data_IF_023665220122
#
_entry.id   IF_023665220122
#
_cell.length_a   1.000
_cell.length_b   1.000
_cell.length_c   1.000
_cell.angle_alpha   90.00
_cell.angle_beta   90.00
_cell.angle_gamma   90.00
#
_symmetry.space_group_name_H-M   'P 1'
#
loop_
_entity.id
_entity.type
_entity.pdbx_description
1 polymer ?
#
# COMPACT_ATOMS: atom_id res chain seq x y z
N UNK A 1 -2.83 -23.71 -13.48
CA UNK A 1 -2.74 -22.37 -13.46
C UNK A 1 -2.82 -21.71 -12.43
N UNK A 2 -1.24 -21.07 -11.50
CA UNK A 2 -1.39 -20.44 -10.70
C UNK A 2 -2.38 -19.46 -11.01
N UNK A 3 -3.02 -19.11 -9.52
CA UNK A 3 -3.30 -18.20 -9.12
C UNK A 3 -2.57 -16.77 -9.34
N UNK A 4 -2.61 -15.79 -10.06
CA UNK A 4 -1.98 -14.27 -10.04
C UNK A 4 -2.38 -13.56 -8.89
N UNK A 5 -1.90 -12.18 -8.66
CA UNK A 5 -1.59 -11.48 -7.97
C UNK A 5 -1.79 -9.99 -8.41
N UNK A 6 -2.86 -9.25 -8.23
CA UNK A 6 -2.98 -8.21 -8.03
C UNK A 6 -3.03 -7.17 -7.09
N UNK A 7 -1.50 -6.40 -6.88
CA UNK A 7 -1.48 -6.27 -5.03
C UNK A 7 -2.18 -4.39 -5.37
N UNK A 8 -3.09 -3.44 -4.84
CA UNK A 8 -3.26 -2.55 -4.87
C UNK A 8 -2.52 -1.95 -3.34
N UNK A 9 -1.95 -1.03 -3.24
CA UNK A 9 -1.56 0.15 -2.50
C UNK A 9 -1.68 1.29 -2.28
N UNK A 10 -2.36 1.40 -1.42
CA UNK A 10 -2.68 3.38 -0.82
C UNK A 10 -1.28 3.80 -0.55
N UNK A 11 -1.23 5.00 -0.50
CA UNK A 11 -0.37 5.87 0.68
C UNK A 11 -0.37 7.37 -0.07
N UNK A 12 0.30 7.91 0.74
CA UNK A 12 0.50 9.69 0.80
C UNK A 12 1.18 9.84 -0.62
N UNK A 13 1.48 11.38 -1.03
CA UNK A 13 1.69 11.45 -2.35
C UNK A 13 3.77 11.76 -1.62
N UNK A 14 4.27 11.51 -0.57
CA UNK A 14 5.53 11.84 -0.34
C UNK A 14 5.70 10.78 0.90
N UNK A 15 6.85 9.79 1.20
CA UNK A 15 7.63 8.82 -0.19
C UNK A 15 6.69 8.43 -1.14
N UNK A 16 6.91 8.51 -2.29
CA UNK A 16 6.80 7.72 -4.29
C UNK A 16 6.82 6.24 -3.26
N UNK A 17 6.10 5.20 -3.76
CA UNK A 17 6.40 3.72 -3.69
C UNK A 17 7.55 3.57 -4.47
N UNK A 18 8.54 2.90 -4.04
CA UNK A 18 9.68 2.27 -4.40
C UNK A 18 9.48 0.57 -4.16
N UNK A 19 9.59 -0.01 -5.13
CA UNK A 19 9.28 0.33 -6.77
C UNK A 19 7.84 1.13 -6.63
N UNK A 20 7.79 1.55 -8.40
CA UNK A 20 6.39 1.93 -8.62
C UNK A 20 5.67 0.71 -9.04
N UNK A 21 4.28 1.63 -8.80
CA UNK A 21 3.55 0.23 -9.25
C UNK A 21 3.58 -0.03 -10.70
N UNK A 22 2.68 -0.61 -11.61
CA UNK A 22 2.76 -0.74 -12.79
C UNK A 22 1.00 0.14 -13.45
N UNK A 23 0.25 0.70 -12.54
CA UNK A 23 -0.32 1.76 -13.21
C UNK A 23 -0.66 2.26 -11.55
N UNK A 24 -1.08 4.26 -11.89
CA UNK A 24 -0.97 4.89 -10.62
C UNK A 24 -1.93 5.87 -10.35
N UNK A 25 -2.69 5.91 -9.46
CA UNK A 25 -3.96 6.92 -9.61
C UNK A 25 -3.80 8.29 -8.11
N UNK A 26 -3.72 9.43 -9.20
CA UNK A 26 -3.73 10.54 -7.81
C UNK A 26 -4.79 11.15 -7.61
N UNK A 27 -5.84 10.85 -6.28
CA UNK A 27 -6.84 11.45 -5.87
C UNK A 27 -6.99 12.80 -5.20
N UNK A 28 -5.73 13.47 -5.20
CA UNK A 28 -5.93 15.17 -5.14
C UNK A 28 -6.68 15.98 -5.79
N UNK A 29 -7.39 15.35 -6.82
CA UNK A 29 -7.94 16.25 -8.00
C UNK A 29 -9.71 15.75 -6.98
N UNK A 30 -9.78 14.72 -6.82
CA UNK A 30 -11.03 14.70 -6.24
C UNK A 30 -11.58 15.55 -5.12
N UNK A 31 -12.73 15.68 -5.09
CA UNK A 31 -13.19 16.49 -3.38
C UNK A 31 -12.61 15.78 -2.38
N UNK A 32 -12.31 16.77 -1.23
CA UNK A 32 -11.95 16.47 -0.01
C UNK A 32 -13.13 15.86 0.63
N UNK A 33 -12.99 14.78 1.78
CA UNK A 33 -14.82 14.43 2.58
C UNK A 33 -14.67 15.87 3.28
N UNK A 34 -15.91 15.88 4.28
CA UNK A 34 -15.74 17.39 4.92
C UNK A 34 -15.11 16.79 6.28
N UNK A 35 -14.52 18.32 6.91
CA UNK A 35 -13.79 18.07 8.18
C UNK A 35 -14.32 16.83 9.14
N UNK A 36 -15.76 16.97 9.38
CA UNK A 36 -16.23 16.27 10.56
C UNK A 36 -15.96 14.42 10.31
N UNK A 37 -15.90 14.14 9.02
CA UNK A 37 -16.16 13.20 8.67
C UNK A 37 -14.47 12.32 8.65
N UNK A 38 -13.58 13.16 7.92
CA UNK A 38 -12.32 13.22 7.98
C UNK A 38 -11.52 13.05 9.79
N UNK A 39 -12.23 13.60 10.40
CA UNK A 39 -11.83 13.50 11.76
C UNK A 39 -12.00 12.48 12.58
N UNK A 40 -12.99 12.20 12.03
CA UNK A 40 -13.98 10.86 12.76
C UNK A 40 -13.15 9.14 12.18
N UNK A 41 -13.32 9.43 10.64
CA UNK A 41 -13.14 8.09 10.05
C UNK A 41 -11.97 8.25 8.88
N UNK A 42 -11.78 7.03 8.35
CA UNK A 42 -10.61 6.92 7.88
C UNK A 42 -11.06 6.30 6.40
N UNK A 43 -10.25 5.85 5.16
CA UNK A 43 -10.94 5.15 4.01
C UNK A 43 -11.05 3.58 4.15
N UNK A 44 -11.06 2.87 5.41
CA UNK A 44 -11.49 1.65 5.63
C UNK A 44 -12.72 1.97 6.17
N UNK A 45 -13.56 2.52 6.73
CA UNK A 45 -14.80 3.25 7.03
C UNK A 45 -15.46 3.38 5.96
N UNK A 46 -16.97 2.47 6.07
CA UNK A 46 -17.94 2.46 5.07
C UNK A 46 -18.70 3.78 5.29
N UNK A 47 -18.33 4.43 6.22
CA UNK A 47 -19.21 5.78 6.30
C UNK A 47 -18.05 6.82 5.45
N UNK A 48 -16.92 7.31 5.54
CA UNK A 48 -16.11 7.41 4.28
C UNK A 48 -16.86 7.12 3.14
N UNK A 49 -16.63 5.46 2.51
CA UNK A 49 -16.92 5.43 1.63
C UNK A 49 -17.52 5.66 0.46
N UNK A 50 -18.89 5.53 1.57
CA UNK A 50 -20.49 5.65 0.90
C UNK A 50 -20.43 7.52 0.96
N UNK A 51 -20.12 8.46 1.90
CA UNK A 51 -19.57 9.64 1.03
C UNK A 51 -18.44 10.32 -0.43
N UNK A 52 -17.88 9.59 -0.58
CA UNK A 52 -17.05 9.59 -1.61
C UNK A 52 -17.55 8.66 -2.81
N UNK A 53 -18.33 7.87 -2.28
CA UNK A 53 -19.24 7.11 -3.74
C UNK A 53 -20.41 8.02 -4.25
N UNK A 54 -21.06 9.11 -3.42
CA UNK A 54 -21.89 10.16 -3.28
C UNK A 54 -21.05 11.09 -4.55
N UNK A 55 -20.18 11.47 -4.79
CA UNK A 55 -18.81 12.18 -5.72
C UNK A 55 -18.89 11.56 -6.89
N UNK A 56 -19.68 12.43 -8.29
CA UNK A 56 -19.17 11.70 -9.41
C UNK A 56 -17.91 11.24 -9.92
N UNK A 57 -17.12 12.53 -9.81
CA UNK A 57 -15.95 12.39 -10.07
C UNK A 57 -14.89 11.37 -9.54
N UNK A 58 -14.83 10.78 -8.38
CA UNK A 58 -14.76 9.71 -7.40
C UNK A 58 -15.41 8.22 -8.25
N UNK A 59 -16.79 8.22 -8.25
CA UNK A 59 -17.10 7.07 -9.19
C UNK A 59 -16.69 6.81 -10.45
N UNK A 60 -16.23 7.97 -11.39
CA UNK A 60 -16.14 7.74 -12.91
C UNK A 60 -14.89 7.56 -12.65
N UNK A 61 -13.72 7.72 -11.94
CA UNK A 61 -12.42 7.38 -11.82
C UNK A 61 -12.22 6.02 -11.31
N UNK A 62 -12.97 5.88 -10.17
CA UNK A 62 -13.01 4.25 -9.74
C UNK A 62 -13.30 3.78 -11.27
N UNK A 63 -14.19 3.68 -12.02
CA UNK A 63 -15.14 2.67 -13.41
C UNK A 63 -13.87 2.74 -14.42
N UNK A 64 -13.01 3.67 -14.67
CA UNK A 64 -12.17 4.01 -15.39
C UNK A 64 -11.09 3.37 -14.94
N UNK A 65 -10.33 3.28 -13.78
CA UNK A 65 -9.40 2.46 -13.43
C UNK A 65 -9.60 1.03 -13.00
N UNK A 66 -10.96 0.49 -13.31
CA UNK A 66 -11.67 -0.70 -13.32
C UNK A 66 -11.25 -1.68 -14.78
N UNK A 67 -11.37 -0.23 -15.55
CA UNK A 67 -11.59 -0.67 -16.94
C UNK A 67 -9.72 -0.96 -17.31
N UNK A 68 -8.87 0.25 -16.88
CA UNK A 68 -7.49 -0.05 -17.54
C UNK A 68 -6.79 -1.18 -16.44
N UNK A 69 -7.31 -1.42 -15.13
CA UNK A 69 -6.76 -2.90 -14.26
C UNK A 69 -7.03 -3.98 -15.47
N UNK A 70 -8.45 -4.22 -15.78
CA UNK A 70 -9.24 -5.25 -16.79
C UNK A 70 -7.70 -5.43 -17.73
N UNK A 71 -8.40 -4.18 -18.61
CA UNK A 71 -7.35 -4.73 -19.90
C UNK A 71 -5.81 -4.88 -19.58
N UNK A 72 -4.90 -4.45 -18.87
CA UNK A 72 -3.41 -4.66 -18.19
C UNK A 72 -3.79 -6.36 -17.48
N UNK A 73 -4.62 -6.58 -17.27
CA UNK A 73 -5.00 -7.99 -16.34
C UNK A 73 -4.47 -8.98 -17.94
N UNK A 74 -5.56 -8.52 -18.78
CA UNK A 74 -5.87 -9.39 -20.22
C UNK A 74 -4.19 -9.49 -20.89
N UNK A 75 -3.71 -8.43 -20.89
CA UNK A 75 -2.44 -8.56 -21.41
C UNK A 75 -1.08 -9.16 -20.79
N UNK A 76 -1.24 -9.51 -19.51
CA UNK A 76 -0.88 -10.59 -18.11
C UNK A 76 -0.80 -11.73 -18.59
N UNK A 77 -1.98 -12.39 -19.09
CA UNK A 77 -2.80 -13.44 -19.27
C UNK A 77 -2.28 -13.99 -20.31
N UNK A 78 -2.54 -12.99 -21.54
CA UNK A 78 -1.76 -13.24 -22.76
C UNK A 78 -0.21 -13.75 -22.70
N UNK A 79 0.55 -12.95 -21.96
CA UNK A 79 1.92 -12.82 -21.85
C UNK A 79 1.95 -14.45 -21.08
N UNK A 80 1.54 -14.77 -20.37
CA UNK A 80 2.00 -16.53 -19.92
C UNK A 80 1.63 -17.54 -20.18
N UNK A 81 0.55 -17.20 -21.29
CA UNK A 81 -0.01 -17.95 -21.88
C UNK A 81 0.87 -18.44 -23.45
N UNK A 82 1.91 -17.28 -23.62
CA UNK A 82 2.48 -17.64 -24.63
C UNK A 82 4.28 -18.08 -24.08
N UNK A 83 4.79 -17.65 -22.84
CA UNK A 83 5.77 -18.47 -22.18
C UNK A 83 6.16 -19.70 -21.85
N UNK A 84 5.36 -20.73 -22.06
CA UNK A 84 4.63 -22.13 -22.01
C UNK A 84 5.56 -22.80 -22.84
N UNK A 85 6.61 -22.34 -23.96
CA UNK A 85 7.47 -22.75 -25.26
C UNK A 85 8.87 -22.53 -24.58
N UNK A 86 9.45 -23.16 -25.58
CA UNK A 86 11.33 -23.64 -25.04
C UNK A 86 11.78 -22.97 -25.00
N UNK A 87 12.26 -22.22 -23.87
CA UNK A 87 14.00 -21.50 -23.31
C UNK A 87 14.55 -21.57 -24.91
N UNK A 88 14.78 -20.61 -25.33
CA UNK A 88 15.78 -19.79 -26.13
C UNK A 88 16.76 -19.59 -26.04
N UNK A 89 18.36 -19.37 -25.83
CA UNK A 89 19.08 -18.67 -24.79
C UNK A 89 19.22 -16.98 -25.27
N UNK A 90 19.81 -16.56 -24.27
CA UNK A 90 20.60 -15.62 -24.21
C UNK A 90 21.91 -15.56 -24.94
N UNK A 91 21.57 -14.13 -25.99
CA UNK A 91 22.94 -13.99 -26.36
C UNK A 91 23.61 -12.75 -25.63
N UNK A 92 24.79 -13.12 -24.90
CA UNK A 92 25.52 -12.41 -23.94
C UNK A 92 26.23 -11.62 -24.66
N UNK A 93 26.46 -10.10 -25.24
CA UNK A 93 27.56 -9.32 -25.93
C UNK A 93 28.25 -7.90 -24.33
N UNK A 94 29.23 -8.39 -24.18
CA UNK A 94 30.58 -7.55 -23.61
C UNK A 94 30.82 -6.66 -24.95
N UNK A 95 31.38 -5.70 -24.25
CA UNK A 95 32.43 -5.23 -24.81
C UNK A 95 32.79 -3.84 -24.28
N UNK A 96 33.84 -3.59 -23.03
CA UNK A 96 34.49 -2.52 -23.08
C UNK A 96 34.30 -0.96 -23.58
N UNK A 97 34.71 -0.08 -22.56
CA UNK A 97 35.79 0.53 -21.83
C UNK A 97 36.28 2.04 -22.28
N UNK A 98 36.12 2.88 -21.76
CA UNK A 98 37.45 3.76 -21.90
C UNK A 98 36.97 5.77 -21.28
N UNK A 99 38.00 5.89 -20.41
CA UNK A 99 37.53 6.58 -19.14
C UNK A 99 37.78 8.22 -19.42
N UNK A 100 36.96 9.25 -18.89
CA UNK A 100 38.09 10.35 -18.28
C UNK A 100 37.19 11.09 -16.92
N UNK A 101 38.54 11.03 -16.10
CA UNK A 101 38.92 12.19 -14.98
C UNK A 101 40.09 12.95 -15.91
N UNK A 102 40.41 13.90 -14.62
CA UNK A 102 39.86 14.20 -12.92
C UNK A 102 39.21 16.08 -13.51
N UNK A 103 38.91 16.59 -12.10
CA UNK A 103 39.63 17.14 -10.92
C UNK A 103 38.97 18.19 -10.12
N UNK A 104 39.24 17.83 -8.90
CA UNK A 104 39.20 19.47 -8.00
C UNK A 104 37.67 20.38 -7.59
N UNK A 105 36.93 20.37 -6.39
CA UNK A 105 37.67 20.38 -5.00
C UNK A 105 37.07 21.07 -4.15
N UNK A 106 37.20 21.24 -3.29
CA UNK A 106 36.49 21.86 -2.05
C UNK A 106 35.93 21.03 -0.76
N UNK A 107 37.03 20.51 0.42
CA UNK A 107 36.74 20.37 1.48
C UNK A 107 36.04 21.45 2.08
N UNK A 108 34.54 21.16 3.14
CA UNK A 108 34.52 21.72 4.23
C UNK A 108 33.56 20.88 5.39
N UNK A 109 34.73 20.75 6.72
CA UNK A 109 33.97 20.09 8.27
C UNK A 109 32.66 20.21 8.41
N UNK A 110 32.21 19.57 9.52
CA UNK A 110 31.19 19.52 10.27
C UNK A 110 30.54 18.25 10.70
N UNK A 111 29.90 17.69 11.33
CA UNK A 111 30.25 17.67 12.52
C UNK A 111 29.85 16.16 13.34
N UNK A 112 30.47 15.52 14.04
CA UNK A 112 30.33 14.35 14.97
C UNK A 112 29.17 14.60 15.56
N UNK A 113 28.59 13.29 15.79
CA UNK A 113 27.25 13.51 16.94
C UNK A 113 27.12 11.96 17.06
N UNK A 114 27.66 11.11 18.01
CA UNK A 114 27.35 9.55 18.35
C UNK A 114 26.00 9.47 18.94
N UNK A 115 25.07 8.99 18.32
CA UNK A 115 23.74 8.76 19.56
C UNK A 115 23.72 6.63 19.13
N UNK A 116 24.05 6.52 20.17
CA UNK A 116 23.66 4.96 20.81
C UNK A 116 22.57 4.95 20.94
N UNK A 117 21.78 3.71 20.44
CA UNK A 117 20.28 3.36 21.03
C UNK A 117 19.84 2.02 20.07
N UNK A 118 20.34 0.95 20.45
CA UNK A 118 19.66 -0.32 20.60
C UNK A 118 18.48 -0.37 20.76
N UNK A 119 17.32 -0.56 20.15
CA UNK A 119 16.85 -1.38 20.45
C UNK A 119 15.78 -2.09 19.28
N UNK A 120 15.19 -3.17 19.26
CA UNK A 120 14.88 -3.87 18.19
C UNK A 120 13.09 -3.55 17.61
N UNK A 121 13.33 -3.29 16.75
CA UNK A 121 12.22 -3.78 15.73
C UNK A 121 11.92 -4.75 14.58
N UNK A 122 12.02 -5.96 15.06
CA UNK A 122 12.05 -7.56 13.89
C UNK A 122 10.22 -6.82 13.77
N UNK A 123 10.21 -7.00 12.63
CA UNK A 123 9.10 -8.16 11.74
C UNK A 123 7.62 -7.78 12.24
N UNK A 124 7.30 -6.91 10.70
CA UNK A 124 6.08 -7.31 9.66
C UNK A 124 6.39 -7.34 8.66
N UNK A 125 7.74 -7.89 7.86
CA UNK A 125 8.00 -8.17 6.42
C UNK A 125 6.77 -8.96 6.09
N UNK A 126 5.82 -8.89 6.48
CA UNK A 126 4.79 -9.89 5.86
C UNK A 126 5.26 -10.62 4.61
N UNK A 127 5.62 -11.82 4.43
CA UNK A 127 6.77 -12.06 3.15
C UNK A 127 5.16 -12.28 2.59
N UNK A 128 6.07 -11.40 1.21
CA UNK A 128 5.05 -11.70 -0.26
C UNK A 128 5.43 -12.66 -0.73
N UNK A 129 5.15 -13.54 -0.48
CA UNK A 129 5.23 -15.03 -0.88
C UNK A 129 5.22 -15.07 -2.59
N UNK A 130 4.24 -13.98 -2.82
CA UNK A 130 3.74 -13.92 -4.20
C UNK A 130 4.46 -12.67 -4.95
N UNK A 131 5.15 -12.60 -5.72
CA UNK A 131 5.48 -11.77 -6.68
C UNK A 131 4.65 -10.99 -7.28
N UNK A 132 3.70 -9.80 -6.85
CA UNK A 132 3.04 -9.31 -7.42
C UNK A 132 2.80 -9.11 -9.11
N UNK A 133 2.27 -9.67 -9.84
CA UNK A 133 2.00 -9.96 -11.39
C UNK A 133 1.46 -8.12 -12.13
N UNK A 134 0.38 -7.57 -11.21
CA UNK A 134 0.26 -6.60 -11.58
C UNK A 134 0.14 -5.35 -9.91
N UNK A 135 0.91 -4.46 -9.77
CA UNK A 135 0.61 -3.48 -8.75
C UNK A 135 0.00 -1.97 -9.27
N UNK A 136 -0.90 -1.98 -8.23
CA UNK A 136 -1.61 -0.77 -8.28
C UNK A 136 -1.50 0.77 -7.10
N UNK A 137 -0.84 1.64 -7.88
CA UNK A 137 -0.67 2.88 -6.62
C UNK A 137 -1.92 3.55 -6.88
N UNK A 138 -2.00 3.42 -5.15
CA UNK A 138 -3.07 4.80 -4.97
C UNK A 138 -3.11 5.64 -4.14
N UNK A 139 -2.71 7.29 -4.90
CA UNK A 139 -1.99 8.19 -4.08
C UNK A 139 -3.21 9.22 -3.31
N UNK A 140 -3.04 10.12 -2.47
CA UNK A 140 -3.82 11.15 -1.85
C UNK A 140 -2.87 12.00 -1.03
N UNK A 141 -3.15 13.10 -0.88
CA UNK A 141 -2.48 13.94 0.17
C UNK A 141 -1.55 13.18 1.37
N UNK A 142 -2.46 12.34 2.50
CA UNK A 142 -1.99 12.28 3.54
C UNK A 142 -2.19 10.73 3.37
N UNK A 143 -2.34 10.11 2.26
CA UNK A 143 -2.45 8.27 2.23
C UNK A 143 -3.84 7.81 3.41
N UNK A 144 -4.98 8.61 3.81
CA UNK A 144 -5.74 8.32 5.10
C UNK A 144 -6.80 7.83 4.39
N UNK A 145 -7.94 8.42 3.79
CA UNK A 145 -9.24 9.16 3.34
C UNK A 145 -9.37 8.59 1.92
N UNK A 146 -9.21 9.67 0.83
CA UNK A 146 -9.45 9.30 -0.46
C UNK A 146 -8.87 8.08 -0.99
N UNK A 147 -7.25 8.20 -0.95
CA UNK A 147 -6.90 6.67 -1.59
C UNK A 147 -7.00 5.16 -1.20
N UNK A 148 -7.04 5.57 0.43
CA UNK A 148 -8.15 4.11 1.01
C UNK A 148 -9.00 3.51 0.53
N UNK A 149 -10.14 4.60 0.53
CA UNK A 149 -11.21 4.51 0.07
C UNK A 149 -11.34 3.31 -1.10
N UNK A 150 -10.57 4.52 -1.62
CA UNK A 150 -10.28 4.25 -3.70
C UNK A 150 -9.29 2.78 -3.68
N UNK A 151 -9.00 2.77 -3.21
CA UNK A 151 -8.02 1.10 -2.85
C UNK A 151 -8.87 -0.01 -2.26
N UNK A 152 -10.04 0.69 -1.52
CA UNK A 152 -10.98 -0.75 -0.77
C UNK A 152 -12.34 -1.11 -1.97
N UNK A 153 -12.56 -0.03 -3.13
CA UNK A 153 -13.49 0.00 -3.72
C UNK A 153 -13.07 -0.70 -4.93
N UNK A 154 -11.99 -0.35 -5.53
CA UNK A 154 -11.01 -1.20 -6.15
C UNK A 154 -11.30 -3.07 -5.61
N UNK A 155 -11.00 -3.58 -4.69
CA UNK A 155 -10.41 -4.69 -3.77
C UNK A 155 -11.87 -5.14 -3.59
N UNK A 156 -12.96 -4.04 -3.43
CA UNK A 156 -14.36 -4.93 -3.22
C UNK A 156 -15.03 -5.35 -4.57
N UNK A 157 -14.37 -5.30 -5.48
CA UNK A 157 -14.89 -5.87 -7.25
C UNK A 157 -14.23 -7.48 -7.37
N UNK A 158 -14.71 -7.92 -8.40
CA UNK A 158 -14.63 -9.29 -8.55
C UNK A 158 -13.59 -9.80 -9.97
N UNK A 159 -12.19 -10.03 -9.44
CA UNK A 159 -11.15 -9.87 -10.36
C UNK A 159 -11.11 -11.45 -10.59
N UNK A 160 -11.44 -11.98 -11.85
CA UNK A 160 -11.69 -13.22 -12.48
C UNK A 160 -10.15 -13.72 -12.28
N UNK A 161 -9.61 -15.17 -11.73
CA UNK A 161 -8.70 -15.76 -11.83
C UNK A 161 -7.54 -14.91 -11.20
N UNK A 162 -7.42 -14.15 -10.19
CA UNK A 162 -7.00 -12.93 -9.71
C UNK A 162 -6.88 -13.07 -7.86
N UNK A 163 -6.24 -13.25 -7.63
CA UNK A 163 -6.05 -12.79 -5.98
C UNK A 163 -5.61 -11.47 -5.61
N UNK A 164 -6.48 -11.18 -4.82
CA UNK A 164 -5.92 -9.49 -4.80
C UNK A 164 -5.92 -9.32 -3.29
N UNK A 165 -4.51 -8.09 -3.09
CA UNK A 165 -4.38 -8.03 -1.94
C UNK A 165 -4.49 -6.76 -2.01
N UNK A 166 -4.38 -5.45 -0.89
CA UNK A 166 -5.06 -4.26 -0.40
C UNK A 166 -3.78 -4.34 1.04
N UNK A 167 -2.54 -3.35 0.55
CA UNK A 167 -1.62 -2.56 1.14
C UNK A 167 -2.33 -1.11 1.35
N UNK A 168 -2.39 -0.57 3.08
CA UNK A 168 -2.44 0.60 3.32
C UNK A 168 -1.30 1.32 3.94
N UNK A 169 -0.52 1.75 2.97
CA UNK A 169 1.09 1.93 4.08
C UNK A 169 0.77 3.38 5.38
N UNK A 170 0.35 4.10 5.27
CA UNK A 170 -0.13 4.95 6.23
C UNK A 170 -1.25 4.90 6.63
N UNK A 171 -2.07 4.01 7.06
CA UNK A 171 -3.11 3.42 8.02
C UNK A 171 -2.70 2.77 8.76
N UNK A 172 -2.08 2.79 10.13
CA UNK A 172 -1.15 2.38 11.02
C UNK A 172 -2.31 1.12 11.60
N UNK A 173 -2.25 -0.34 11.16
CA UNK A 173 -2.64 -1.41 11.65
C UNK A 173 -3.02 -1.50 13.20
N UNK A 174 -4.51 -1.15 13.82
CA UNK A 174 -4.77 -1.40 15.27
C UNK A 174 -4.37 -3.19 16.05
N UNK A 175 -3.68 -3.61 15.44
CA UNK A 175 -3.41 -4.73 16.19
C UNK A 175 -2.47 -4.71 17.75
N UNK A 176 -3.20 -4.88 18.85
CA UNK A 176 -2.73 -4.83 20.15
C UNK A 176 -2.89 -3.37 21.25
N UNK A 177 -3.84 -3.26 21.00
CA UNK A 177 -5.30 -2.45 22.26
C UNK A 177 -6.30 -3.24 22.44
N UNK A 178 -7.04 -4.08 22.21
CA UNK A 178 -7.86 -4.77 23.04
C UNK A 178 -7.42 -5.60 24.31
N UNK A 179 -6.53 -6.30 24.07
CA UNK A 179 -6.17 -7.17 25.36
C UNK A 179 -5.60 -5.89 26.67
N UNK A 180 -5.38 -4.70 26.61
CA UNK A 180 -5.28 -4.08 28.13
C UNK A 180 -6.28 -3.28 28.71
N UNK A 181 -7.57 -3.19 28.07
CA UNK A 181 -8.79 -2.89 28.11
C UNK A 181 -9.73 -3.86 29.00
N UNK A 182 -9.70 -5.25 28.79
CA UNK A 182 -10.35 -6.47 29.76
C UNK A 182 -9.65 -6.50 31.10
N UNK A 183 -8.59 -6.23 30.95
CA UNK A 183 -7.86 -6.56 32.39
C UNK A 183 -8.14 -5.78 33.56
N UNK A 184 -8.21 -4.44 33.54
CA UNK A 184 -8.93 -3.43 34.38
C UNK A 184 -10.37 -3.36 35.17
N UNK A 185 -11.17 -3.98 34.43
CA UNK A 185 -12.64 -4.27 34.96
C UNK A 185 -12.48 -5.75 35.94
N UNK A 186 -11.80 -6.49 35.61
CA UNK A 186 -11.64 -7.48 36.61
C UNK A 186 -11.14 -7.52 38.40
N UNK A 187 -10.49 -6.39 38.38
CA UNK A 187 -10.17 -6.38 39.75
C UNK A 187 -11.31 -5.16 40.63
N UNK A 188 -12.40 -4.74 40.11
CA UNK A 188 -13.43 -4.10 40.72
C UNK A 188 -14.24 -4.91 41.30
N UNK A 189 -14.30 -6.20 41.24
CA UNK A 189 -15.47 -6.84 41.41
C UNK A 189 -15.26 -8.19 42.44
N UNK A 190 -14.91 -7.75 43.40
CA UNK A 190 -14.10 -8.69 44.30
C UNK A 190 -14.05 -8.29 45.98
N UNK A 191 -14.75 -7.66 46.55
CA UNK A 191 -14.99 -7.67 47.93
C UNK A 191 -15.85 -7.55 48.37
N UNK A 192 -16.73 -8.59 48.93
CA UNK A 192 -18.21 -8.17 50.04
C UNK A 192 -18.39 -9.99 50.41
N UNK A 193 -17.84 -10.18 51.02
CA UNK A 193 -18.08 -11.07 52.04
C UNK A 193 -17.21 -11.42 53.38
N UNK A 194 -17.30 -10.77 54.41
CA UNK A 194 -18.19 -11.68 55.61
C UNK A 194 -18.28 -10.62 56.91
N UNK A 195 -19.17 -10.52 57.65
CA UNK A 195 -18.86 -10.51 59.51
C UNK A 195 -19.79 -9.17 60.00
N UNK A 196 -21.03 -9.53 60.10
CA UNK A 196 -21.68 -9.19 61.45
C UNK A 196 -22.95 -9.96 61.31
#
# INVERSE_FOLDING_TARGET
MSARNLLIVSHARTPPLNPPGNLKYDLRSIPNPPKHIRDAYNGTSKRLREWMLAEPAFVTLVEQAIEEIEERMKDVDARSAADEGPATKEPETDDDEEANAPDLGSESVHSDDEVDSDEDEVDDEAEITNVPDLTVDVSCERGKHRSVAFAEELAGRKWKDWNVQVIHRDVKSKRKQDEKFKDKQKRRGGFLDEDD
#
